data_IF_312045554230
#
_entry.id   IF_312045554230
#
_cell.length_a   1.000
_cell.length_b   1.000
_cell.length_c   1.000
_cell.angle_alpha   90.00
_cell.angle_beta   90.00
_cell.angle_gamma   90.00
#
_symmetry.space_group_name_H-M   'P 1'
#
loop_
_entity.id
_entity.type
_entity.pdbx_description
1 polymer ?
#
# COMPACT_ATOMS: atom_id res chain seq x y z
N UNK A 1 22.62 33.79 3.90
CA UNK A 1 20.88 32.73 3.90
C UNK A 1 21.47 32.12 5.38
N UNK A 2 21.00 32.66 6.58
CA UNK A 2 20.84 31.37 7.82
C UNK A 2 19.02 30.56 7.73
N UNK A 3 19.84 29.68 7.25
CA UNK A 3 19.25 28.01 7.18
C UNK A 3 18.31 27.89 8.16
N UNK A 4 17.56 28.61 8.80
CA UNK A 4 16.45 27.96 9.78
C UNK A 4 16.51 26.46 9.90
N UNK A 5 17.25 26.00 11.09
CA UNK A 5 16.99 24.76 11.42
C UNK A 5 15.77 24.50 12.18
N UNK A 6 14.80 24.85 12.15
CA UNK A 6 12.89 24.64 12.38
C UNK A 6 12.81 24.67 10.85
N UNK A 7 12.99 25.34 10.09
CA UNK A 7 12.10 25.27 8.97
C UNK A 7 12.79 24.01 7.80
N UNK A 8 13.80 23.49 7.89
CA UNK A 8 14.40 21.96 7.16
C UNK A 8 13.74 20.85 8.23
N UNK A 9 13.27 21.15 9.67
CA UNK A 9 12.67 19.80 10.45
C UNK A 9 10.95 20.29 9.73
N UNK A 10 10.50 21.33 9.90
CA UNK A 10 8.96 21.14 9.16
C UNK A 10 8.93 20.67 7.72
N UNK A 11 10.03 20.98 6.48
CA UNK A 11 9.59 20.43 5.57
C UNK A 11 9.59 18.92 5.64
N UNK A 12 11.20 18.02 6.77
CA UNK A 12 10.74 16.73 6.68
C UNK A 12 9.82 16.27 7.02
N UNK A 13 9.19 16.74 7.86
CA UNK A 13 7.77 16.33 8.23
C UNK A 13 6.67 16.57 7.77
N UNK A 14 6.69 17.20 6.67
CA UNK A 14 5.50 17.42 5.26
C UNK A 14 5.60 16.30 4.78
N UNK A 15 7.31 15.97 3.98
CA UNK A 15 7.41 14.90 3.42
C UNK A 15 7.60 13.27 3.56
N UNK A 16 7.44 12.87 4.81
CA UNK A 16 7.06 11.71 5.70
C UNK A 16 5.71 11.41 5.82
N UNK A 17 4.51 12.46 5.51
CA UNK A 17 3.15 11.94 5.53
C UNK A 17 2.92 11.16 3.64
N UNK A 18 2.67 10.62 4.02
CA UNK A 18 1.66 9.82 3.01
C UNK A 18 2.26 8.84 2.15
N UNK A 19 2.88 7.63 2.62
CA UNK A 19 3.40 6.33 2.18
C UNK A 19 2.84 5.20 3.02
N UNK A 20 1.53 4.95 3.17
CA UNK A 20 1.57 3.76 4.00
C UNK A 20 1.43 2.25 3.40
N UNK A 21 2.60 1.17 3.71
CA UNK A 21 2.48 -0.03 3.40
C UNK A 21 1.02 -0.81 3.88
N UNK A 22 0.42 -1.47 2.75
CA UNK A 22 -0.79 -2.32 3.64
C UNK A 22 -0.45 -3.82 2.27
N UNK A 23 -1.94 -4.55 2.45
CA UNK A 23 -1.53 -6.15 1.72
C UNK A 23 -1.73 -5.80 0.59
N UNK A 24 -1.76 -4.44 -0.20
CA UNK A 24 -1.69 -4.27 -1.51
C UNK A 24 -0.89 -3.59 -2.39
N UNK A 25 0.52 -3.38 -1.08
CA UNK A 25 1.10 -2.38 -1.96
C UNK A 25 1.64 -1.14 -1.11
N UNK A 26 2.11 -0.42 -1.49
CA UNK A 26 2.61 1.50 -1.19
C UNK A 26 1.47 1.89 -1.81
N UNK A 27 0.71 2.20 -0.71
CA UNK A 27 -0.75 3.55 -1.02
C UNK A 27 -0.71 4.75 -0.24
N UNK A 28 -1.46 6.16 -0.32
CA UNK A 28 -1.17 7.32 0.23
C UNK A 28 -2.32 7.02 1.45
N UNK A 29 -3.25 6.26 1.43
CA UNK A 29 -4.60 5.76 2.05
C UNK A 29 -3.83 5.15 3.17
N UNK A 30 -4.13 5.04 4.15
CA UNK A 30 -3.92 4.48 5.63
C UNK A 30 -4.68 2.85 5.41
N UNK A 31 -5.38 3.19 4.80
CA UNK A 31 -6.79 1.40 4.52
C UNK A 31 -6.16 0.51 3.65
N UNK A 32 -6.56 -0.29 3.70
CA UNK A 32 -6.71 -1.66 2.60
C UNK A 32 -7.99 -1.31 1.29
N UNK A 33 -6.89 -0.36 0.46
CA UNK A 33 -7.98 0.00 -1.00
C UNK A 33 -9.10 -1.26 -1.72
N UNK A 34 -9.21 -2.64 -0.96
CA UNK A 34 -9.60 -3.41 -1.70
C UNK A 34 -11.06 -3.29 -2.23
N UNK A 35 -11.10 -4.10 -3.46
CA UNK A 35 -12.37 -4.06 -3.93
C UNK A 35 -13.23 -5.25 -3.45
N UNK A 36 -14.46 -5.53 -3.50
CA UNK A 36 -14.89 -6.92 -3.19
C UNK A 36 -16.29 -6.83 -4.39
N UNK A 37 -16.05 -8.71 -4.82
CA UNK A 37 -17.44 -8.86 -5.67
C UNK A 37 -17.29 -10.19 -5.73
N UNK A 38 -18.56 -10.92 -6.18
CA UNK A 38 -18.93 -12.06 -6.38
C UNK A 38 -18.65 -12.32 -7.24
N UNK A 39 -17.88 -13.62 -8.10
CA UNK A 39 -17.84 -14.33 -9.23
C UNK A 39 -19.08 -15.00 -9.63
N UNK A 40 -18.95 -14.96 -10.96
CA UNK A 40 -19.99 -15.71 -11.75
C UNK A 40 -20.35 -17.12 -11.03
N UNK A 41 -20.03 -17.83 -10.15
CA UNK A 41 -19.93 -19.05 -9.54
C UNK A 41 -20.38 -18.70 -8.31
N UNK A 42 -20.26 -17.44 -7.53
CA UNK A 42 -21.13 -16.62 -6.25
C UNK A 42 -19.63 -17.14 -4.89
N UNK A 43 -18.85 -17.27 -5.28
CA UNK A 43 -17.72 -16.95 -4.83
C UNK A 43 -16.64 -15.63 -4.37
N UNK A 44 -17.02 -15.39 -3.25
CA UNK A 44 -16.44 -14.03 -2.48
C UNK A 44 -15.12 -13.76 -3.41
N UNK A 45 -14.65 -12.64 -3.83
CA UNK A 45 -13.28 -12.16 -4.33
C UNK A 45 -12.76 -10.69 -3.62
N UNK A 46 -11.59 -10.68 -3.48
CA UNK A 46 -11.10 -9.39 -3.39
C UNK A 46 -10.26 -9.05 -4.47
N UNK A 47 -10.10 -7.72 -4.46
CA UNK A 47 -8.86 -7.30 -5.73
C UNK A 47 -8.59 -6.12 -5.24
N UNK A 48 -6.87 -5.86 -5.62
CA UNK A 48 -6.69 -4.39 -4.61
C UNK A 48 -6.74 -3.64 -5.99
N UNK A 49 -6.67 -2.23 -5.92
CA UNK A 49 -6.86 -1.46 -7.16
C UNK A 49 -5.44 -1.42 -7.89
N UNK A 50 -5.80 -0.58 -9.19
CA UNK A 50 -4.59 -1.35 -10.08
C UNK A 50 -3.60 0.25 -9.86
N UNK A 51 -3.72 0.92 -9.12
CA UNK A 51 -3.19 2.34 -8.55
C UNK A 51 -2.50 2.75 -7.82
N UNK A 52 -1.86 1.42 -7.09
CA UNK A 52 -1.04 1.18 -6.04
C UNK A 52 0.12 0.66 -6.55
N UNK A 53 1.23 1.60 -5.61
CA UNK A 53 2.66 1.53 -6.35
C UNK A 53 2.86 0.43 -5.62
N UNK A 54 4.38 -0.66 -6.25
CA UNK A 54 4.85 -1.50 -5.92
C UNK A 54 4.15 -2.81 -5.76
N UNK A 55 2.35 -2.87 -6.47
CA UNK A 55 1.68 -3.73 -6.45
C UNK A 55 2.19 -4.90 -6.69
N UNK A 56 3.11 -5.13 -7.69
CA UNK A 56 3.76 -6.12 -8.34
C UNK A 56 4.79 -7.33 -7.10
N UNK A 57 5.37 -6.18 -6.64
CA UNK A 57 5.78 -6.47 -4.92
C UNK A 57 5.27 -7.60 -4.05
N UNK A 58 3.67 -6.59 -3.58
CA UNK A 58 3.04 -7.55 -2.73
C UNK A 58 2.52 -8.37 -2.40
N UNK A 59 1.90 -8.59 -4.43
CA UNK A 59 1.57 -9.90 -4.75
C UNK A 59 2.62 -11.01 -5.10
N UNK A 60 3.87 -10.73 -5.37
CA UNK A 60 4.46 -11.98 -5.30
C UNK A 60 5.11 -12.29 -3.76
N UNK A 61 5.22 -11.65 -2.96
CA UNK A 61 5.32 -11.73 -1.13
C UNK A 61 3.89 -12.99 -0.71
N UNK A 62 2.58 -12.21 -1.22
CA UNK A 62 1.12 -13.11 -1.42
C UNK A 62 1.30 -14.50 -1.38
N UNK A 63 2.38 -14.38 -3.04
CA UNK A 63 2.44 -16.16 -3.27
C UNK A 63 3.19 -16.60 -2.65
N UNK A 64 4.36 -16.60 -2.27
CA UNK A 64 5.21 -16.69 -1.76
C UNK A 64 4.57 -17.52 -0.06
N UNK A 65 4.31 -16.29 0.66
CA UNK A 65 3.36 -16.74 1.92
C UNK A 65 2.20 -17.72 2.00
N UNK A 66 1.59 -17.72 0.98
CA UNK A 66 0.93 -18.86 0.48
C UNK A 66 1.12 -20.29 -0.15
N UNK A 67 2.65 -20.00 -0.64
CA UNK A 67 2.97 -21.62 -0.64
C UNK A 67 3.92 -22.06 0.54
N UNK A 68 4.70 -21.16 1.66
CA UNK A 68 5.27 -21.65 2.43
C UNK A 68 3.97 -21.82 3.73
N UNK A 69 2.73 -21.60 3.54
CA UNK A 69 1.54 -21.95 4.28
C UNK A 69 1.11 -23.84 4.15
N UNK A 70 1.80 -24.40 3.54
CA UNK A 70 1.61 -25.62 3.17
C UNK A 70 2.65 -26.25 3.58
#
# INVERSE_FOLDING_TARGET
>A
MKISKIGILTLCAIISNGCYQNSCGISSSYWDEKTYYYDGQGNYREKCPDNIIYKEKALQQQEQDALESF
#
